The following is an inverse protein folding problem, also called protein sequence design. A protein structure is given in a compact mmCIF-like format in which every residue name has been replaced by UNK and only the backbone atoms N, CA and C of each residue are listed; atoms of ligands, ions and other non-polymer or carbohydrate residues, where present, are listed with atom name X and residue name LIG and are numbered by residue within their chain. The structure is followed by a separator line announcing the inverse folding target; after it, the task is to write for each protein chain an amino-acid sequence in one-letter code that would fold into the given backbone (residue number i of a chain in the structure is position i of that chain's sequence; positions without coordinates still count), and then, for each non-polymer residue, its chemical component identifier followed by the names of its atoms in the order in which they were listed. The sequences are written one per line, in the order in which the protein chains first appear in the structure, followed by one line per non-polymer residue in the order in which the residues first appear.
data_IF_011394092576
#
_entry.id   IF_011394092576
#
_cell.length_a   1.000
_cell.length_b   1.000
_cell.length_c   1.000
_cell.angle_alpha   90.00
_cell.angle_beta   90.00
_cell.angle_gamma   90.00
#
_symmetry.space_group_name_H-M   'P 1'
#
loop_
_entity.id
_entity.type
_entity.pdbx_description
1 polymer ?
#
# COMPACT_ATOMS: atom_id res chain seq x y z
N UNK A 1 41.14 -14.68 -2.29
CA UNK A 1 39.93 -14.33 -3.16
C UNK A 1 39.10 -13.67 -2.30
N UNK A 2 38.23 -12.27 -2.79
CA UNK A 2 37.16 -11.59 -1.76
C UNK A 2 35.92 -12.30 -2.76
N UNK A 3 35.51 -12.91 -1.48
CA UNK A 3 34.12 -13.47 -1.57
C UNK A 3 32.97 -12.29 -2.30
N UNK A 4 32.40 -12.58 -3.64
CA UNK A 4 31.36 -11.92 -4.76
C UNK A 4 30.39 -11.22 -3.29
N UNK A 5 29.80 -9.71 -3.68
CA UNK A 5 28.92 -9.08 -2.33
C UNK A 5 27.81 -10.14 -2.62
N UNK A 6 27.53 -10.21 -3.55
CA UNK A 6 26.08 -11.30 -4.27
C UNK A 6 26.09 -12.13 -3.17
N UNK A 7 27.34 -13.27 -3.41
CA UNK A 7 27.10 -14.07 -2.59
C UNK A 7 26.93 -14.69 -1.09
N UNK A 8 27.95 -13.42 -0.54
CA UNK A 8 27.94 -13.26 0.60
C UNK A 8 26.54 -12.89 1.21
N UNK A 9 25.50 -11.81 0.32
CA UNK A 9 24.07 -11.93 0.91
C UNK A 9 23.41 -12.91 0.77
N UNK A 10 23.72 -13.82 -0.22
CA UNK A 10 23.17 -15.25 -0.38
C UNK A 10 23.03 -15.94 1.01
N UNK A 11 24.60 -15.94 1.29
CA UNK A 11 25.16 -16.76 2.42
C UNK A 11 24.15 -15.78 3.74
N UNK A 12 24.33 -14.99 3.84
CA UNK A 12 23.72 -14.64 4.83
C UNK A 12 22.24 -15.19 4.99
N UNK A 13 21.15 -15.00 3.35
CA UNK A 13 19.80 -15.23 3.54
C UNK A 13 19.81 -16.61 4.20
N UNK A 14 20.40 -17.79 3.50
CA UNK A 14 20.47 -19.32 3.91
C UNK A 14 21.12 -19.03 5.26
N UNK A 15 21.87 -18.64 6.26
CA UNK A 15 22.19 -18.74 7.26
C UNK A 15 20.92 -18.46 8.46
N UNK A 16 20.25 -17.31 8.18
CA UNK A 16 19.27 -16.72 9.05
C UNK A 16 17.81 -17.51 8.87
N UNK A 17 17.64 -17.74 7.67
CA UNK A 17 16.53 -18.66 7.31
C UNK A 17 16.68 -19.73 6.84
N UNK A 18 16.59 -20.89 7.29
CA UNK A 18 17.29 -22.20 7.13
C UNK A 18 16.07 -22.88 6.20
N UNK A 19 14.68 -22.42 6.18
CA UNK A 19 13.90 -23.09 5.43
C UNK A 19 13.93 -22.51 4.15
N UNK A 20 14.67 -22.23 3.77
CA UNK A 20 14.59 -21.16 2.49
C UNK A 20 14.98 -22.29 1.23
N UNK A 21 14.10 -22.33 0.48
CA UNK A 21 13.87 -23.15 -0.75
C UNK A 21 14.78 -22.38 -1.90
N UNK A 22 16.00 -22.92 -2.64
CA UNK A 22 15.80 -22.03 -3.60
C UNK A 22 15.11 -22.64 -5.27
N UNK A 23 14.81 -21.77 -5.69
CA UNK A 23 14.15 -21.85 -6.77
C UNK A 23 14.57 -21.34 -8.13
N UNK A 24 15.12 -20.52 -8.21
CA UNK A 24 16.40 -20.41 -9.35
C UNK A 24 17.60 -19.63 -8.76
N UNK A 25 18.57 -20.62 -8.68
CA UNK A 25 19.88 -20.11 -8.28
C UNK A 25 20.84 -18.61 -8.65
N UNK A 26 20.52 -18.31 -7.76
CA UNK A 26 21.34 -16.81 -7.58
C UNK A 26 20.64 -15.81 -7.86
N UNK A 27 19.41 -16.27 -7.99
CA UNK A 27 17.81 -14.87 -8.51
C UNK A 27 16.84 -15.32 -7.47
N UNK A 28 16.10 -16.49 -7.18
CA UNK A 28 14.75 -16.58 -6.85
C UNK A 28 14.91 -17.28 -5.40
N UNK A 29 14.57 -16.97 -4.27
CA UNK A 29 14.23 -17.92 -3.21
C UNK A 29 12.94 -18.01 -2.40
N UNK A 30 12.66 -19.36 -2.08
CA UNK A 30 11.46 -19.24 -1.50
C UNK A 30 11.39 -19.36 -0.09
N UNK A 31 10.82 -18.75 1.10
CA UNK A 31 10.64 -19.31 2.38
C UNK A 31 9.68 -19.19 2.72
N UNK A 32 8.84 -20.40 3.10
CA UNK A 32 7.69 -20.81 3.70
C UNK A 32 7.28 -19.89 4.84
N UNK A 33 5.94 -19.72 5.05
CA UNK A 33 5.62 -18.51 6.20
C UNK A 33 4.77 -19.32 7.34
N UNK A 34 3.98 -20.06 7.06
CA UNK A 34 3.05 -21.35 7.61
C UNK A 34 2.91 -22.40 7.02
N UNK A 35 3.09 -23.63 8.04
CA UNK A 35 2.75 -25.11 7.20
C UNK A 35 1.31 -25.35 6.70
N UNK A 36 0.40 -24.62 7.19
CA UNK A 36 -1.02 -25.16 7.06
C UNK A 36 -1.77 -23.92 6.14
N UNK A 37 -1.44 -23.28 5.94
CA UNK A 37 -1.38 -21.76 4.73
C UNK A 37 -0.37 -21.90 3.89
N UNK A 38 -0.30 -22.42 2.81
CA UNK A 38 0.42 -22.47 1.80
C UNK A 38 0.95 -21.03 1.30
N UNK A 39 1.35 -20.16 2.21
CA UNK A 39 1.78 -18.99 2.18
C UNK A 39 3.32 -19.12 2.08
N UNK A 40 3.93 -18.19 1.73
CA UNK A 40 5.21 -18.31 1.27
C UNK A 40 5.65 -16.52 0.96
N UNK A 41 6.91 -16.52 0.99
CA UNK A 41 7.49 -15.14 1.09
C UNK A 41 8.58 -15.78 -0.60
N UNK A 42 8.31 -14.57 -1.57
CA UNK A 42 9.49 -15.05 -3.00
C UNK A 42 10.38 -13.77 -2.85
N UNK A 43 11.89 -14.07 -2.30
CA UNK A 43 12.81 -13.01 -2.31
C UNK A 43 13.36 -12.93 -3.78
N UNK A 44 13.13 -12.47 -4.73
CA UNK A 44 13.98 -11.85 -5.97
C UNK A 44 15.04 -11.37 -5.95
N UNK A 45 16.27 -11.53 -6.48
CA UNK A 45 17.11 -10.56 -6.47
C UNK A 45 17.52 -10.31 -8.12
N UNK A 46 17.87 -9.28 -8.15
CA UNK A 46 17.67 -8.28 -9.26
C UNK A 46 19.44 -8.65 -10.19
N UNK A 47 19.85 -8.54 -11.77
CA UNK A 47 20.73 -8.64 -12.39
C UNK A 47 21.69 -7.94 -11.48
N UNK A 48 21.45 -6.62 -10.79
CA UNK A 48 22.47 -5.53 -10.76
C UNK A 48 22.72 -6.01 -8.85
N UNK A 49 22.19 -6.69 -8.21
CA UNK A 49 22.22 -6.60 -6.61
C UNK A 49 23.33 -7.46 -6.60
N UNK A 50 24.00 -6.71 -5.17
CA UNK A 50 23.03 -6.12 -4.21
C UNK A 50 23.31 -4.34 -4.47
N UNK A 51 23.99 -3.70 -5.22
CA UNK A 51 23.42 -2.16 -6.10
C UNK A 51 21.72 -1.96 -6.14
N UNK A 52 21.10 -2.78 -6.79
CA UNK A 52 19.75 -2.75 -6.94
C UNK A 52 19.37 -3.51 -6.09
N UNK A 53 18.07 -3.40 -4.87
CA UNK A 53 17.59 -3.82 -3.75
C UNK A 53 16.95 -4.98 -4.52
N UNK A 54 16.81 -5.87 -3.40
CA UNK A 54 16.12 -7.06 -3.72
C UNK A 54 14.41 -6.38 -3.27
N UNK A 55 13.45 -7.56 -4.56
CA UNK A 55 12.30 -7.19 -4.15
C UNK A 55 11.53 -8.55 -4.30
N UNK A 56 10.75 -8.13 -2.79
CA UNK A 56 10.03 -9.59 -1.84
C UNK A 56 8.88 -9.78 -2.30
N UNK A 57 7.87 -10.31 -2.25
CA UNK A 57 6.71 -10.68 -2.56
C UNK A 57 6.04 -11.36 -1.87
N UNK A 58 4.86 -12.00 -1.64
CA UNK A 58 4.09 -12.51 -1.19
C UNK A 58 3.76 -13.71 -1.62
N UNK A 59 3.25 -14.81 -1.96
CA UNK A 59 2.53 -16.09 -2.65
C UNK A 59 1.58 -16.79 -2.08
N UNK A 60 0.30 -17.30 -1.92
CA UNK A 60 -0.26 -16.53 -3.31
C UNK A 60 -0.70 -15.01 -3.36
N UNK A 61 -1.02 -14.59 -4.18
CA UNK A 61 -1.25 -13.12 -4.42
C UNK A 61 -2.88 -12.93 -4.30
N UNK A 62 -2.80 -11.22 -3.32
CA UNK A 62 -4.04 -10.99 -3.04
C UNK A 62 -4.11 -11.44 -1.49
N UNK A 63 -2.91 -11.03 -0.78
CA UNK A 63 -2.66 -11.52 0.74
C UNK A 63 -2.69 -9.75 1.31
N UNK A 64 -3.25 -9.55 2.49
CA UNK A 64 -3.74 -8.98 3.13
C UNK A 64 -2.45 -8.13 4.04
N UNK A 65 -2.01 -7.40 4.36
CA UNK A 65 -0.94 -7.06 5.52
C UNK A 65 -0.39 -5.69 5.41
N UNK A 66 -0.19 -5.00 6.91
CA UNK A 66 0.54 -3.55 6.48
C UNK A 66 1.77 -3.14 5.97
N UNK A 67 2.46 -4.25 5.84
CA UNK A 67 3.34 -4.89 5.24
C UNK A 67 3.82 -5.03 3.77
N UNK A 68 1.90 -5.16 3.37
CA UNK A 68 1.81 -5.31 2.00
C UNK A 68 0.96 -4.86 0.89
N UNK A 69 1.73 -4.26 -0.47
CA UNK A 69 0.77 -3.75 -0.79
C UNK A 69 1.10 -4.21 -2.49
N UNK A 70 -0.26 -4.40 -2.94
CA UNK A 70 -0.44 -5.94 -4.23
C UNK A 70 0.11 -7.17 -3.32
N UNK A 71 0.81 -7.23 -4.25
CA UNK A 71 1.84 -8.81 -3.35
C UNK A 71 3.13 -8.08 -2.96
N UNK A 72 3.63 -7.11 -3.03
CA UNK A 72 4.85 -6.47 -2.69
C UNK A 72 5.09 -6.40 -1.20
N UNK A 73 5.99 -6.73 -0.56
CA UNK A 73 6.66 -6.61 0.86
C UNK A 73 7.11 -5.27 0.80
N UNK A 74 6.56 -3.78 1.80
CA UNK A 74 7.03 -3.10 1.58
C UNK A 74 7.36 -2.99 3.25
N UNK A 75 8.91 -2.62 3.10
CA UNK A 75 9.66 -2.38 4.89
C UNK A 75 10.62 -1.53 4.60
N UNK A 76 11.09 -0.85 5.61
CA UNK A 76 11.65 0.62 5.52
C UNK A 76 13.39 0.24 5.35
N UNK A 77 13.57 -0.80 5.05
CA UNK A 77 15.11 -1.23 4.94
C UNK A 77 15.16 -1.38 3.46
N UNK A 78 14.14 -0.95 2.64
CA UNK A 78 13.90 -1.67 1.17
C UNK A 78 14.51 -0.15 0.63
N UNK A 79 13.47 1.59 1.00
CA UNK A 79 14.68 2.65 0.13
C UNK A 79 15.70 2.87 0.69
N UNK A 80 16.17 2.46 1.80
CA UNK A 80 17.56 2.42 1.93
C UNK A 80 18.71 1.59 1.57
N UNK A 81 18.30 0.56 0.86
CA UNK A 81 18.93 -0.15 0.35
C UNK A 81 20.57 -0.20 0.57
N UNK A 82 21.82 -0.76 0.53
CA UNK A 82 22.95 0.13 0.12
C UNK A 82 23.39 -1.99 0.53
N UNK A 83 24.86 -2.30 -0.37
CA UNK A 83 26.05 -3.07 -0.26
C UNK A 83 25.96 -3.45 0.88
N UNK A 84 25.96 -2.69 1.83
CA UNK A 84 26.14 -3.14 3.90
C UNK A 84 24.77 -3.74 4.37
N UNK A 85 23.89 -3.54 3.50
CA UNK A 85 22.69 -3.93 4.10
C UNK A 85 22.56 -5.74 4.50
N UNK A 86 21.68 -6.27 5.54
CA UNK A 86 22.02 -7.67 4.94
C UNK A 86 20.55 -8.33 4.67
N UNK A 87 20.63 -9.26 3.82
CA UNK A 87 19.75 -9.45 3.23
C UNK A 87 18.79 -10.50 4.09
N UNK A 88 19.77 -11.55 4.97
CA UNK A 88 19.22 -12.48 5.88
C UNK A 88 18.74 -12.02 7.05
N UNK A 89 19.05 -11.10 7.79
CA UNK A 89 18.18 -9.84 8.64
C UNK A 89 16.95 -9.39 8.25
N UNK A 90 16.65 -8.75 7.38
CA UNK A 90 15.67 -8.07 6.91
C UNK A 90 14.93 -9.18 6.44
N UNK A 91 15.12 -10.58 5.54
CA UNK A 91 14.08 -11.37 5.42
C UNK A 91 13.25 -12.37 7.00
N UNK A 92 14.47 -12.05 7.69
CA UNK A 92 14.06 -12.79 9.12
C UNK A 92 12.82 -12.09 9.89
N UNK A 93 13.06 -10.37 9.68
CA UNK A 93 12.48 -9.41 10.35
C UNK A 93 10.98 -9.24 9.80
N UNK A 94 11.11 -9.76 8.32
CA UNK A 94 9.88 -9.76 7.76
C UNK A 94 9.36 -11.32 8.27
N UNK A 95 10.06 -12.02 8.24
CA UNK A 95 9.43 -13.41 8.52
C UNK A 95 8.63 -13.29 10.12
N UNK A 96 9.73 -12.59 10.99
CA UNK A 96 9.26 -12.86 12.30
C UNK A 96 8.05 -12.07 12.66
N UNK A 97 7.62 -10.79 11.62
CA UNK A 97 6.40 -9.96 12.14
C UNK A 97 5.72 -10.98 10.93
N UNK A 98 5.75 -11.57 10.20
CA UNK A 98 4.49 -12.68 9.36
C UNK A 98 4.22 -13.68 10.51
N UNK A 99 4.93 -14.07 11.37
CA UNK A 99 4.86 -15.34 12.18
C UNK A 99 4.00 -14.81 13.56
N UNK A 100 4.03 -12.87 13.61
CA UNK A 100 3.09 -12.74 14.87
C UNK A 100 1.56 -11.97 13.93
N UNK A 101 1.65 -11.19 12.98
CA UNK A 101 0.95 -10.94 11.96
C UNK A 101 0.46 -11.74 10.68
N UNK A 102 -0.02 -12.94 10.35
CA UNK A 102 -0.02 -13.68 9.15
C UNK A 102 -0.71 -12.98 8.67
N UNK A 103 0.03 -12.84 7.28
CA UNK A 103 -0.82 -12.09 5.68
C UNK A 103 -2.19 -13.16 5.63
N UNK A 104 -3.24 -12.32 5.80
CA UNK A 104 -4.60 -13.25 5.71
C UNK A 104 -5.20 -13.00 3.87
N UNK A 105 -5.89 -14.04 3.75
CA UNK A 105 -6.31 -13.63 2.59
C UNK A 105 -7.88 -12.77 2.76
N UNK A 106 -8.03 -12.63 1.16
CA UNK A 106 -9.18 -11.27 1.27
C UNK A 106 -10.54 -12.27 1.34
N UNK A 107 -11.03 -12.36 2.39
CA UNK A 107 -12.35 -12.74 2.69
C UNK A 107 -13.32 -11.99 2.17
N UNK A 108 -14.36 -12.14 1.54
CA UNK A 108 -15.68 -11.39 0.94
C UNK A 108 -16.77 -10.57 1.94
N UNK A 109 -16.18 -11.39 3.66
CA UNK A 109 -17.24 -11.49 4.46
C UNK A 109 -16.89 -10.16 5.23
N UNK A 110 -15.38 -9.58 4.94
CA UNK A 110 -15.31 -8.71 6.50
C UNK A 110 -15.68 -7.29 6.25
N UNK A 111 -16.78 -6.99 7.04
CA UNK A 111 -17.38 -5.60 7.14
C UNK A 111 -16.73 -5.03 8.50
N UNK A 112 -15.52 -4.57 8.13
CA UNK A 112 -15.56 -2.99 9.19
C UNK A 112 -14.41 -2.45 8.39
N UNK A 113 -14.13 -0.92 8.78
CA UNK A 113 -14.23 0.09 7.35
C UNK A 113 -12.80 0.91 7.85
N UNK A 114 -12.10 0.48 6.80
CA UNK A 114 -11.35 2.49 6.37
C UNK A 114 -10.78 2.55 4.87
N UNK A 115 -11.73 3.08 4.07
CA UNK A 115 -11.11 4.57 3.61
C UNK A 115 -9.51 4.33 2.65
N UNK A 116 -9.58 4.74 1.38
CA UNK A 116 -10.46 5.98 0.15
C UNK A 116 -10.02 5.06 -0.98
N UNK A 117 -9.85 5.42 -2.14
CA UNK A 117 -11.26 6.30 -2.70
C UNK A 117 -12.29 5.49 -3.61
N UNK A 118 -13.45 6.57 -3.69
CA UNK A 118 -14.05 5.79 -5.06
C UNK A 118 -14.28 6.09 -6.47
N UNK A 119 -14.05 4.62 -6.87
CA UNK A 119 -13.62 4.70 -8.42
C UNK A 119 -14.98 4.94 -9.36
N UNK A 120 -15.50 5.15 -10.61
CA UNK A 120 -17.03 5.03 -10.71
C UNK A 120 -17.93 4.14 -10.75
N UNK A 121 -19.11 4.38 -10.14
CA UNK A 121 -20.01 3.14 -9.77
C UNK A 121 -20.21 2.41 -11.16
N UNK A 122 -19.83 1.34 -11.55
CA UNK A 122 -20.46 0.26 -12.41
C UNK A 122 -20.98 -0.89 -11.30
N UNK A 123 -22.36 -0.77 -11.66
CA UNK A 123 -23.27 -2.14 -11.35
C UNK A 123 -23.81 -2.48 -10.21
N UNK A 124 -25.10 -2.18 -10.05
CA UNK A 124 -26.32 -2.46 -9.32
C UNK A 124 -26.86 -4.00 -10.07
N UNK A 125 -25.55 -4.65 -9.81
CA UNK A 125 -25.71 -5.41 -11.10
C UNK A 125 -25.73 -6.99 -9.95
N UNK A 126 -25.63 -7.24 -9.03
CA UNK A 126 -25.82 -8.14 -7.85
C UNK A 126 -26.47 -7.91 -6.88
N UNK A 127 -27.45 -7.73 -6.67
CA UNK A 127 -28.53 -8.13 -5.34
C UNK A 127 -29.06 -9.30 -5.92
N UNK A 128 -28.97 -10.63 -5.04
CA UNK A 128 -29.52 -11.73 -5.13
C UNK A 128 -30.64 -11.49 -4.80
N UNK A 129 -32.04 -12.01 -5.52
CA UNK A 129 -33.51 -11.67 -4.87
C UNK A 129 -33.56 -11.83 -3.95
N UNK A 130 -34.62 -11.46 -3.21
CA UNK A 130 -35.07 -11.92 -1.86
C UNK A 130 -35.40 -13.41 -1.44
N UNK A 131 -35.22 -13.99 -1.06
CA UNK A 131 -35.69 -15.57 -1.48
C UNK A 131 -36.99 -15.58 -1.57
N UNK A 132 -37.41 -15.84 -2.58
CA UNK A 132 -39.32 -16.11 -2.53
C UNK A 132 -39.13 -17.71 -2.06
N UNK A 133 -39.76 -18.15 -0.78
CA UNK A 133 -40.56 -18.85 -0.70
C UNK A 133 -40.63 -19.72 -2.37
N UNK A 134 -39.77 -20.55 -2.59
CA UNK A 134 -39.84 -21.77 -3.73
C UNK A 134 -40.34 -22.47 -2.71
N UNK A 135 -41.78 -22.84 -3.24
CA UNK A 135 -42.47 -24.04 -2.72
C UNK A 135 -41.81 -25.02 -3.51
N UNK A 136 -41.77 -26.10 -2.75
CA UNK A 136 -41.00 -26.94 -3.32
C UNK A 136 -41.77 -27.83 -4.46
N UNK A 137 -41.46 -27.62 -5.70
CA UNK A 137 -41.44 -28.07 -6.74
C UNK A 137 -41.05 -29.71 -6.72
N UNK A 138 -40.46 -30.61 -6.10
CA UNK A 138 -40.05 -31.70 -6.47
C UNK A 138 -40.86 -32.65 -7.46
N UNK A 139 -40.46 -32.72 -8.43
CA UNK A 139 -40.53 -33.43 -9.81
C UNK A 139 -41.27 -34.93 -9.02
N UNK A 140 -42.41 -35.48 -9.54
CA UNK A 140 -42.85 -36.31 -8.75
C UNK A 140 -42.49 -37.94 -9.68
N UNK A 141 -41.60 -38.47 -9.52
CA UNK A 141 -41.18 -40.08 -9.69
C UNK A 141 -42.65 -40.70 -9.23
N UNK A 142 -43.06 -40.94 -10.38
CA UNK A 142 -44.79 -41.81 -9.78
C UNK A 142 -44.47 -42.66 -8.99
N UNK A 143 -45.45 -42.33 -7.79
CA UNK A 143 -45.77 -43.60 -6.53
C UNK A 143 -46.24 -42.72 -5.41
N UNK A 144 -47.19 -42.11 -5.22
CA UNK A 144 -48.11 -41.99 -3.67
C UNK A 144 -48.74 -40.35 -4.10
N UNK A 145 -50.57 -40.40 -3.91
CA UNK A 145 -50.95 -39.53 -3.79
C UNK A 145 -50.55 -38.54 -2.74
N UNK A 146 -49.68 -37.35 -3.72
CA UNK A 146 -49.64 -36.43 -2.68
C UNK A 146 -50.77 -35.45 -2.88
N UNK A 147 -51.56 -35.73 -1.76
CA UNK A 147 -52.82 -35.06 -0.98
C UNK A 147 -52.41 -33.46 -1.25
N UNK A 148 -53.24 -32.37 -1.19
CA UNK A 148 -52.71 -31.01 -1.87
C UNK A 148 -53.48 -31.04 -0.20
N UNK A 149 -52.44 -30.52 1.18
CA UNK A 149 -52.69 -30.37 2.20
C UNK A 149 -54.49 -29.59 2.45
N UNK A 150 -54.84 -28.36 1.17
CA UNK A 150 -55.85 -27.58 0.98
C UNK A 150 -56.89 -28.39 0.75
N UNK A 151 -56.70 -29.44 0.19
CA UNK A 151 -57.93 -30.76 -0.35
C UNK A 151 -58.05 -31.20 0.73
N UNK A 152 -56.86 -31.60 2.12
CA UNK A 152 -57.62 -32.32 3.10
C UNK A 152 -58.18 -31.50 4.26
N UNK A 153 -58.01 -29.96 4.02
CA UNK A 153 -58.81 -28.93 5.15
C UNK A 153 -60.47 -28.67 4.53
N UNK A 154 -60.30 -28.90 2.65
CA UNK A 154 -61.86 -28.91 2.29
C UNK A 154 -62.12 -30.25 2.75
N UNK A 155 -61.84 -31.51 2.35
CA UNK A 155 -62.85 -32.56 2.57
C UNK A 155 -62.88 -33.13 4.24
N UNK A 156 -62.86 -32.37 4.75
CA UNK A 156 -62.77 -31.89 6.24
C UNK A 156 -64.27 -31.35 6.87
N UNK A 157 -64.77 -30.31 5.89
CA UNK A 157 -66.01 -29.63 5.97
C UNK A 157 -67.31 -30.31 5.56
N UNK A 158 -68.36 -29.60 6.35
CA UNK A 158 -69.57 -30.88 6.15
C UNK A 158 -69.81 -30.23 4.28
N UNK A 159 -71.11 -30.67 3.94
CA UNK A 159 -71.94 -30.74 2.81
C UNK A 159 -72.19 -29.58 2.92
N UNK A 160 -73.32 -28.68 3.95
CA UNK A 160 -73.97 -27.28 4.12
C UNK A 160 -72.74 -26.52 3.89
N UNK A 161 -70.91 -26.62 4.58
CA UNK A 161 -70.16 -25.90 4.62
C UNK A 161 -69.72 -25.67 3.18
N UNK A 162 -69.37 -26.68 2.95
CA UNK A 162 -68.90 -26.61 1.35
C UNK A 162 -70.09 -26.20 0.36
N UNK A 163 -70.81 -25.76 0.35
CA UNK A 163 -72.10 -25.25 -0.26
C UNK A 163 -72.22 -23.37 0.12
N UNK A 164 -72.11 -23.43 1.07
CA UNK A 164 -72.06 -21.93 2.11
C UNK A 164 -70.49 -21.65 1.49
N UNK A 165 -69.32 -21.92 0.74
CA UNK A 165 -67.93 -21.59 0.61
C UNK A 165 -68.32 -20.90 -0.76
N UNK A 166 -68.92 -22.52 -1.46
CA UNK A 166 -69.09 -22.21 -2.92
C UNK A 166 -70.47 -21.10 -3.49
N UNK A 167 -71.34 -20.42 -2.33
CA UNK A 167 -71.68 -19.41 -2.69
C UNK A 167 -71.72 -18.16 -2.04
N UNK A 168 -71.14 -18.06 -0.75
CA UNK A 168 -70.95 -16.93 -0.40
C UNK A 168 -69.20 -16.55 -0.77
N UNK A 169 -68.60 -15.64 -1.34
CA UNK A 169 -67.13 -14.94 -1.51
C UNK A 169 -66.64 -14.78 -0.08
N UNK A 170 -67.60 -13.77 0.60
CA UNK A 170 -66.86 -13.79 1.75
C UNK A 170 -66.32 -14.77 2.74
N UNK A 171 -67.64 -15.83 2.85
CA UNK A 171 -67.13 -17.23 3.75
C UNK A 171 -65.95 -17.72 3.29
N UNK A 172 -65.67 -17.88 1.66
CA UNK A 172 -64.92 -18.60 0.99
C UNK A 172 -63.68 -17.48 1.24
N UNK A 173 -63.09 -16.41 0.80
CA UNK A 173 -62.02 -15.12 1.66
C UNK A 173 -61.58 -15.90 3.05
N UNK A 174 -62.90 -15.81 3.98
CA UNK A 174 -62.36 -15.81 5.51
C UNK A 174 -61.85 -17.93 5.62
N UNK A 175 -62.30 -18.32 4.82
CA UNK A 175 -61.76 -19.85 4.90
C UNK A 175 -60.24 -19.91 3.87
N UNK A 176 -60.17 -18.88 3.05
CA UNK A 176 -58.91 -18.75 2.63
C UNK A 176 -57.93 -18.27 3.38
N UNK A 177 -58.03 -17.08 4.29
CA UNK A 177 -57.44 -16.83 5.09
C UNK A 177 -56.92 -18.20 5.98
N UNK A 178 -57.77 -18.46 6.46
CA UNK A 178 -57.90 -19.62 7.97
C UNK A 178 -56.73 -20.34 7.71
N UNK A 179 -56.40 -20.67 6.02
CA UNK A 179 -55.26 -21.33 5.78
C UNK A 179 -53.94 -21.84 6.26
N UNK A 180 -53.09 -22.44 7.00
CA UNK A 180 -52.12 -22.42 7.46
C UNK A 180 -51.03 -22.19 6.48
N UNK A 181 -51.25 -22.55 5.12
CA UNK A 181 -50.20 -22.07 4.34
C UNK A 181 -50.29 -20.42 3.98
N UNK A 182 -51.44 -19.93 3.93
CA UNK A 182 -51.73 -18.30 3.64
C UNK A 182 -51.67 -17.58 4.47
N UNK A 183 -51.38 -18.06 5.91
CA UNK A 183 -51.61 -17.47 6.98
C UNK A 183 -49.74 -17.36 7.13
N UNK A 184 -48.81 -18.32 7.09
CA UNK A 184 -47.64 -17.93 6.97
C UNK A 184 -47.25 -17.66 6.00
N UNK A 185 -47.25 -17.35 4.21
CA UNK A 185 -47.30 -16.32 3.71
C UNK A 185 -47.50 -14.99 3.85
N UNK A 186 -48.51 -14.50 4.48
CA UNK A 186 -49.16 -13.46 5.39
C UNK A 186 -47.95 -12.95 6.03
N UNK A 187 -47.31 -13.92 7.18
CA UNK A 187 -46.46 -13.73 8.19
C UNK A 187 -45.24 -13.35 7.46
N UNK A 188 -45.09 -14.00 6.47
CA UNK A 188 -43.42 -13.87 6.48
C UNK A 188 -43.62 -12.56 5.26
N UNK A 189 -44.46 -12.41 4.67
CA UNK A 189 -44.59 -11.12 4.22
C UNK A 189 -44.54 -9.74 4.82
N UNK A 190 -45.30 -9.86 6.18
CA UNK A 190 -44.95 -9.15 7.02
C UNK A 190 -43.53 -8.70 8.06
N UNK A 191 -42.78 -9.62 8.19
CA UNK A 191 -41.33 -9.66 8.65
C UNK A 191 -40.57 -9.10 7.31
N UNK A 192 -40.91 -9.68 6.27
CA UNK A 192 -40.50 -9.13 5.35
C UNK A 192 -40.01 -7.58 5.25
N UNK A 193 -41.09 -7.22 5.21
CA UNK A 193 -41.57 -5.97 5.55
C UNK A 193 -40.78 -4.93 6.47
N UNK A 194 -41.51 -5.46 7.74
CA UNK A 194 -40.77 -5.08 9.23
C UNK A 194 -39.50 -5.06 8.92
N UNK A 195 -38.98 -6.19 8.83
CA UNK A 195 -37.44 -6.14 8.19
C UNK A 195 -36.59 -4.86 7.22
N UNK A 196 -37.21 -4.60 6.22
CA UNK A 196 -36.71 -3.50 5.08
C UNK A 196 -36.78 -2.13 6.04
N UNK A 197 -38.04 -1.82 6.55
CA UNK A 197 -38.56 -1.08 7.54
C UNK A 197 -37.26 -0.49 8.51
N UNK A 198 -37.17 -1.41 9.43
CA UNK A 198 -35.78 -1.55 10.60
C UNK A 198 -34.82 -1.17 9.65
N UNK A 199 -34.24 -1.78 8.77
CA UNK A 199 -33.05 -1.48 8.09
C UNK A 199 -33.09 -0.47 7.44
N UNK A 200 -34.05 0.17 6.92
CA UNK A 200 -34.20 1.70 6.09
C UNK A 200 -34.07 2.82 7.49
N UNK A 201 -34.35 2.42 8.25
CA UNK A 201 -34.03 3.55 9.83
C UNK A 201 -33.12 3.50 10.47
N UNK A 202 -32.69 1.77 10.20
CA UNK A 202 -31.00 1.91 10.85
C UNK A 202 -29.97 2.49 10.05
N UNK A 203 -30.22 2.44 8.67
CA UNK A 203 -29.36 3.19 7.70
C UNK A 203 -29.31 5.17 7.81
N UNK A 204 -30.60 5.22 8.00
CA UNK A 204 -31.31 6.93 8.11
C UNK A 204 -30.30 7.06 9.10
N UNK A 205 -30.32 6.36 10.24
CA UNK A 205 -29.67 6.67 11.68
C UNK A 205 -28.26 7.09 11.71
N UNK A 206 -27.68 6.38 10.91
CA UNK A 206 -25.99 6.40 10.65
C UNK A 206 -25.95 7.43 9.37
N UNK A 207 -26.80 7.95 8.60
CA UNK A 207 -26.72 9.10 7.54
C UNK A 207 -25.75 10.41 8.39
N UNK A 208 -26.02 11.08 9.11
CA UNK A 208 -25.76 11.92 9.99
C UNK A 208 -24.67 11.90 10.43
N UNK A 209 -23.72 10.63 11.26
CA UNK A 209 -22.54 10.27 11.44
C UNK A 209 -21.85 9.85 10.14
N UNK A 210 -21.77 9.45 9.46
CA UNK A 210 -21.19 9.06 8.19
C UNK A 210 -21.02 10.48 7.54
N UNK A 211 -22.04 11.50 7.17
CA UNK A 211 -21.60 12.77 6.58
C UNK A 211 -20.77 13.85 7.57
N UNK A 212 -20.83 13.46 8.68
CA UNK A 212 -19.82 14.39 9.65
C UNK A 212 -18.12 13.44 9.64
N UNK A 213 -18.17 12.35 9.50
CA UNK A 213 -17.03 11.63 9.50
C UNK A 213 -16.74 11.58 8.41
N UNK A 214 -17.05 11.97 7.22
CA UNK A 214 -17.06 12.74 5.91
C UNK A 214 -16.36 13.57 6.04
N UNK A 215 -16.86 14.76 5.86
CA UNK A 215 -16.25 16.15 6.16
C UNK A 215 -15.53 16.27 7.26
N UNK A 216 -15.04 15.13 8.17
CA UNK A 216 -14.17 15.47 9.13
C UNK A 216 -12.56 15.36 8.44
N UNK A 217 -12.85 13.91 7.64
CA UNK A 217 -11.74 13.10 7.16
C UNK A 217 -11.39 13.99 5.78
N UNK A 218 -12.25 14.84 5.00
CA UNK A 218 -12.21 15.79 3.94
C UNK A 218 -11.15 16.53 4.40
N UNK A 219 -11.64 17.67 5.31
CA UNK A 219 -11.19 18.83 6.48
C UNK A 219 -9.46 18.23 6.89
N UNK A 220 -9.18 17.07 7.46
CA UNK A 220 -8.21 16.41 7.75
C UNK A 220 -6.86 16.07 6.46
N UNK A 221 -7.75 15.55 5.45
CA UNK A 221 -6.73 15.48 4.01
C UNK A 221 -6.21 16.81 3.65
N UNK A 222 -7.22 17.90 3.54
CA UNK A 222 -7.14 18.87 3.00
C UNK A 222 -5.75 19.25 3.90
N UNK A 223 -5.75 19.27 4.87
CA UNK A 223 -4.39 19.62 6.26
C UNK A 223 -3.25 19.69 6.07
N UNK A 224 -3.39 17.57 5.50
CA UNK A 224 -2.62 16.97 5.56
C UNK A 224 -1.63 17.23 4.14
N UNK A 225 -2.41 17.45 3.16
CA UNK A 225 -1.93 18.01 1.88
C UNK A 225 -1.28 19.12 1.77
N UNK A 226 -1.46 20.27 2.50
CA UNK A 226 -1.05 21.57 3.16
C UNK A 226 -0.07 21.31 3.52
N UNK A 227 0.27 20.34 4.65
CA UNK A 227 1.72 20.41 5.56
C UNK A 227 2.49 19.79 4.80
N UNK A 228 2.09 18.52 3.66
CA UNK A 228 2.89 18.21 3.14
C UNK A 228 3.29 18.98 1.99
N UNK A 229 3.30 20.10 1.30
CA UNK A 229 3.32 20.85 0.16
C UNK A 229 4.37 21.54 0.78
N UNK A 230 4.33 21.79 2.25
CA UNK A 230 5.10 22.95 3.21
C UNK A 230 5.96 21.85 3.58
N UNK A 231 6.07 20.84 3.93
CA UNK A 231 7.29 20.31 4.28
C UNK A 231 8.68 19.73 3.14
N UNK A 232 7.79 19.63 1.74
CA UNK A 232 8.14 19.29 0.62
C UNK A 232 9.12 20.71 0.40
N UNK A 233 8.69 21.64 0.52
CA UNK A 233 9.25 22.71 0.24
C UNK A 233 10.35 23.46 1.32
N UNK A 234 10.07 23.00 2.23
CA UNK A 234 11.36 22.95 3.19
C UNK A 234 12.58 22.07 3.08
N UNK A 235 12.20 21.04 2.74
CA UNK A 235 12.96 19.79 2.46
C UNK A 235 14.18 20.08 1.49
N UNK A 236 13.41 20.68 0.25
CA UNK A 236 14.09 21.30 -0.85
C UNK A 236 15.20 22.37 -0.53
N UNK A 237 14.23 23.71 0.43
CA UNK A 237 15.60 24.26 0.54
C UNK A 237 16.66 24.45 1.69
N UNK A 238 16.56 23.24 2.37
CA UNK A 238 17.06 22.46 3.24
C UNK A 238 18.65 21.56 2.38
N UNK A 239 18.05 21.00 1.36
CA UNK A 239 19.22 20.31 0.50
C UNK A 239 19.42 21.09 -0.17
N UNK A 240 18.79 22.29 -0.72
CA UNK A 240 19.45 23.28 -1.42
C UNK A 240 20.73 23.74 -0.56
N UNK A 241 20.45 24.27 0.44
CA UNK A 241 21.22 25.18 1.88
C UNK A 241 22.32 23.91 1.89
N UNK A 242 22.29 22.23 2.40
CA UNK A 242 23.06 21.39 2.18
C UNK A 242 24.15 20.95 1.03
N UNK A 243 23.03 21.04 -0.04
CA UNK A 243 24.21 20.91 -1.20
C UNK A 243 25.17 21.99 -1.33
N UNK A 244 24.72 23.66 -1.02
CA UNK A 244 25.36 24.73 -1.40
C UNK A 244 26.65 25.03 -0.49
N UNK A 245 26.22 24.18 0.96
CA UNK A 245 27.56 24.57 2.13
C UNK A 245 28.15 23.12 2.23
N UNK A 246 28.05 22.15 1.46
CA UNK A 246 28.09 20.90 1.82
C UNK A 246 29.82 21.27 1.53
N UNK A 247 30.67 20.47 2.67
CA UNK A 247 32.39 20.51 2.62
C UNK A 247 32.91 20.17 1.21
N UNK A 248 32.03 19.39 0.29
CA UNK A 248 32.59 19.10 -1.15
C UNK A 248 32.40 20.32 -1.60
N UNK A 249 31.08 20.71 -2.14
CA UNK A 249 30.86 22.22 -2.84
C UNK A 249 31.65 23.33 -1.96
N UNK A 250 32.13 23.74 -1.25
CA UNK A 250 32.93 24.73 -0.20
C UNK A 250 34.20 24.57 -0.79
N UNK A 251 35.10 23.64 -0.71
CA UNK A 251 36.23 22.48 -1.23
C UNK A 251 36.39 22.73 -2.64
N UNK A 252 35.56 22.15 -3.68
CA UNK A 252 35.59 22.62 -4.89
C UNK A 252 35.34 24.32 -5.55
N UNK A 253 34.82 24.91 -4.72
CA UNK A 253 34.58 26.14 -5.14
C UNK A 253 36.45 26.94 -4.82
N UNK A 254 36.52 26.69 -3.69
CA UNK A 254 38.18 27.42 -3.31
C UNK A 254 39.01 26.67 -4.33
N UNK A 255 39.18 25.47 -4.54
CA UNK A 255 40.19 24.98 -5.44
C UNK A 255 40.07 25.69 -7.00
N UNK A 256 38.65 26.03 -7.48
CA UNK A 256 38.33 26.82 -8.63
C UNK A 256 39.10 28.09 -7.91
N UNK A 257 38.78 28.70 -7.34
CA UNK A 257 39.45 30.16 -6.55
C UNK A 257 41.09 30.07 -6.50
N UNK A 258 41.52 28.79 -5.84
CA UNK A 258 42.52 29.18 -6.10
C UNK A 258 43.33 28.88 -7.76
N UNK A 259 42.99 27.71 -8.37
CA UNK A 259 43.52 27.53 -9.82
C UNK A 259 43.51 29.67 -10.76
N UNK A 260 42.03 29.54 -10.55
CA UNK A 260 41.66 31.34 -11.13
C UNK A 260 42.73 32.04 -10.92
N UNK A 261 42.99 32.17 -9.31
CA UNK A 261 43.91 33.15 -8.88
C UNK A 261 45.59 33.43 -9.73
N UNK A 262 45.58 31.44 -9.93
CA UNK A 262 47.15 31.24 -10.29
C UNK A 262 47.30 31.69 -11.83
N UNK A 263 46.42 31.41 -12.71
CA UNK A 263 46.03 31.70 -13.42
C UNK A 263 46.27 33.11 -14.84
N UNK A 264 45.49 34.14 -13.49
CA UNK A 264 45.30 35.06 -13.24
C UNK A 264 46.63 35.93 -12.89
N UNK A 265 48.03 35.74 -12.55
CA UNK A 265 49.41 35.83 -12.36
C UNK A 265 49.68 35.20 -13.64
N UNK A 266 49.48 33.99 -13.84
CA UNK A 266 50.67 33.69 -15.00
C UNK A 266 49.73 34.71 -16.98
N UNK A 267 49.11 35.18 -16.41
CA UNK A 267 48.67 36.07 -17.67
C UNK A 267 49.08 37.13 -17.55
N UNK A 268 49.28 37.87 -16.19
CA UNK A 268 49.85 38.93 -15.69
C UNK A 268 51.92 38.71 -16.11
N UNK A 269 52.01 37.54 -15.82
CA UNK A 269 53.43 37.65 -16.43
C UNK A 269 53.40 37.62 -17.67
N UNK A 270 52.68 36.70 -18.34
CA UNK A 270 53.12 36.65 -19.86
C UNK A 270 53.06 38.03 -20.41
N UNK A 271 51.57 38.73 -20.09
CA UNK A 271 51.34 39.85 -20.55
C UNK A 271 52.49 41.19 -20.31
N UNK A 272 53.62 40.75 -19.33
CA UNK A 272 54.68 41.41 -19.29
C UNK A 272 56.14 41.09 -20.12
N UNK A 273 56.26 39.88 -20.30
CA UNK A 273 56.74 39.14 -21.24
C UNK A 273 56.53 39.62 -22.98
N UNK A 274 55.51 40.05 -23.01
CA UNK A 274 55.26 40.24 -24.23
C UNK A 274 55.21 41.43 -24.42
N UNK A 275 55.48 42.45 -23.52
CA UNK A 275 56.33 44.21 -23.36
C UNK A 275 54.92 44.98 -23.58
N UNK A 276 53.48 44.23 -23.02
CA UNK A 276 52.56 44.86 -22.98
C UNK A 276 52.27 45.49 -21.46
N UNK A 277 53.08 45.56 -20.21
CA UNK A 277 52.95 45.96 -19.15
C UNK A 277 54.15 46.55 -19.04
N UNK A 278 54.61 47.23 -18.47
CA UNK A 278 55.73 48.02 -17.94
C UNK A 278 56.13 47.40 -16.18
N UNK A 279 57.40 47.34 -16.21
CA UNK A 279 57.85 46.90 -14.70
C UNK A 279 57.35 47.13 -13.32
N UNK A 280 56.90 48.64 -13.01
CA UNK A 280 56.42 48.82 -11.89
C UNK A 280 54.75 48.45 -11.58
N UNK A 281 54.33 48.19 -12.88
CA UNK A 281 53.45 47.62 -13.13
C UNK A 281 52.65 46.15 -12.83
N UNK A 282 53.80 45.23 -13.50
CA UNK A 282 54.19 44.04 -13.14
C UNK A 282 54.31 44.06 -11.76
N UNK A 283 55.29 44.27 -11.36
CA UNK A 283 55.81 43.91 -9.83
C UNK A 283 54.31 44.17 -8.98
N UNK A 284 53.59 45.39 -8.97
CA UNK A 284 52.62 45.52 -8.02
C UNK A 284 51.43 44.74 -8.48
N UNK A 285 50.89 44.38 -9.64
CA UNK A 285 49.44 43.16 -10.46
C UNK A 285 50.24 41.30 -9.99
N UNK A 286 51.34 40.98 -9.85
CA UNK A 286 51.81 40.08 -9.63
C UNK A 286 51.96 39.66 -8.26
N UNK A 287 52.29 40.86 -7.23
CA UNK A 287 52.41 40.19 -5.92
C UNK A 287 50.98 40.63 -5.97
N UNK A 288 50.04 41.03 -5.79
CA UNK A 288 48.87 40.85 -5.31
C UNK A 288 48.04 39.95 -5.98
N UNK A 289 48.11 39.37 -6.93
CA UNK A 289 47.46 38.23 -7.34
C UNK A 289 48.22 37.07 -6.88
N UNK A 290 49.78 36.84 -6.92
CA UNK A 290 50.50 35.69 -5.89
C UNK A 290 50.11 35.73 -4.46
N UNK A 291 50.09 36.82 -3.48
CA UNK A 291 49.82 36.92 -2.67
C UNK A 291 48.08 36.52 -2.36
N UNK A 292 47.05 36.53 -2.95
CA UNK A 292 46.06 35.98 -2.90
C UNK A 292 45.59 34.62 -3.20
N UNK A 293 46.40 34.23 -4.45
CA UNK A 293 46.99 32.54 -4.59
C UNK A 293 47.24 32.09 -3.43
N UNK A 294 48.48 32.27 -2.77
CA UNK A 294 48.96 31.89 -1.62
C UNK A 294 48.07 31.68 -0.60
N UNK A 295 47.19 32.63 -0.33
CA UNK A 295 46.71 32.97 1.16
C UNK A 295 45.49 31.55 0.82
N UNK A 296 44.72 31.60 -0.51
CA UNK A 296 43.78 30.62 -1.02
C UNK A 296 44.01 29.40 -0.88
N UNK A 297 45.77 28.76 -1.36
CA UNK A 297 46.20 28.11 -1.28
C UNK A 297 46.68 27.54 0.23
N UNK A 298 47.28 28.26 1.15
CA UNK A 298 47.29 27.71 2.50
C UNK A 298 46.29 27.36 3.23
N UNK A 299 44.92 27.74 2.78
CA UNK A 299 43.41 27.78 3.52
C UNK A 299 42.92 26.48 2.77
N UNK A 300 43.21 26.47 1.56
CA UNK A 300 42.78 25.38 1.09
C UNK A 300 43.48 23.71 1.80
N UNK A 301 44.78 24.00 1.65
CA UNK A 301 45.70 22.76 2.34
C UNK A 301 44.91 22.49 3.93
N UNK A 302 44.94 23.54 4.69
CA UNK A 302 44.08 23.81 5.93
C UNK A 302 42.99 22.87 5.55
N UNK A 303 42.13 23.09 5.07
CA UNK A 303 40.34 23.10 5.23
C UNK A 303 40.85 21.05 4.87
N UNK A 304 41.27 20.57 3.79
CA UNK A 304 41.87 19.21 3.22
C UNK A 304 42.28 18.69 4.73
N UNK A 305 43.20 19.25 5.55
CA UNK A 305 43.92 18.26 6.53
C UNK A 305 42.93 18.33 7.91
N UNK A 306 42.84 19.76 8.20
CA UNK A 306 41.74 19.66 9.21
C UNK A 306 40.60 19.14 8.82
N UNK A 307 39.99 18.08 9.20
CA UNK A 307 38.95 17.85 9.45
C UNK A 307 37.01 18.23 10.09
N UNK A 308 37.50 19.70 9.59
CA UNK A 308 36.45 20.22 9.82
C UNK A 308 35.32 20.60 8.55
N UNK A 309 35.50 19.66 8.03
CA UNK A 309 34.48 19.67 7.10
C UNK A 309 33.93 17.64 6.64
N UNK A 310 34.82 17.09 7.70
CA UNK A 310 34.23 15.38 6.93
C UNK A 310 33.72 15.23 8.36
N UNK A 311 32.45 14.85 8.45
CA UNK A 311 31.20 14.35 9.12
C UNK A 311 30.62 12.89 8.32
#
# INVERSE_FOLDING_TARGET
MAQDPKSLQISSLLSQNPSTVVVVDGQIYEIPLNAEESTFLLVNLPAEFPEEPPVITVSPTGMRHPWIEGDVVMHDALPSWSQQSNLGLLVKEIRDEFSQRPPAKKNLNDTSPQQLPPKPEEGYRSRPPPPIPTASISTPTATATAVNPEYNAISKLSQEDMEELLQNETAFEIFFHSLERIKNLKNFQEDLRNGNEQLAHKNLSREDQLLKLKSEVEVLDNQYKLSKLEFEQKEKLQQEAFNRFSSATVLTRLKASVYESDELSESVAQSFLDGNLDNDSFVKQFREFRKVYHLRASKLERAQKDSLFVS
#
